data_IF_238971057659
#
_entry.id   IF_238971057659
#
_cell.length_a   1.000
_cell.length_b   1.000
_cell.length_c   1.000
_cell.angle_alpha   90.00
_cell.angle_beta   90.00
_cell.angle_gamma   90.00
#
_symmetry.space_group_name_H-M   'P 1'
#
loop_
_entity.id
_entity.type
_entity.pdbx_description
1 polymer ?
#
# COMPACT_ATOMS: atom_id res chain seq x y z
N UNK A 1 -18.45 37.56 -66.92
CA UNK A 1 -17.65 38.52 -67.29
C UNK A 1 -16.39 38.79 -66.22
N UNK A 2 -15.13 38.63 -67.01
CA UNK A 2 -14.30 38.83 -67.28
C UNK A 2 -13.28 39.76 -66.43
N UNK A 3 -12.14 39.39 -65.48
CA UNK A 3 -11.03 39.50 -66.51
C UNK A 3 -10.18 40.97 -66.29
N UNK A 4 -9.06 40.84 -65.33
CA UNK A 4 -7.51 41.15 -65.83
C UNK A 4 -6.88 42.56 -65.29
N UNK A 5 -6.16 42.06 -64.63
CA UNK A 5 -4.60 43.02 -64.50
C UNK A 5 -4.55 43.86 -62.91
N UNK A 6 -3.51 43.42 -62.25
CA UNK A 6 -2.22 42.77 -62.50
C UNK A 6 -0.87 44.70 -62.54
N UNK A 7 -0.30 44.34 -61.84
CA UNK A 7 1.16 44.79 -61.85
C UNK A 7 1.65 45.87 -61.22
N UNK A 8 2.59 46.35 -60.05
CA UNK A 8 3.71 47.61 -59.50
C UNK A 8 3.27 48.14 -58.64
N UNK A 9 3.34 48.37 -57.56
CA UNK A 9 4.20 49.57 -57.30
C UNK A 9 5.19 48.69 -55.79
N UNK A 10 6.37 48.25 -56.67
CA UNK A 10 7.91 47.87 -56.08
C UNK A 10 8.87 48.95 -56.14
N UNK A 11 9.63 49.41 -55.18
CA UNK A 11 10.56 50.47 -55.12
C UNK A 11 10.03 52.29 -54.88
N UNK A 12 10.62 52.35 -53.54
CA UNK A 12 11.07 53.93 -53.18
C UNK A 12 10.53 53.96 -51.80
N UNK A 13 11.38 53.58 -51.01
CA UNK A 13 12.57 53.95 -50.48
C UNK A 13 13.30 53.36 -49.26
N UNK A 14 14.76 52.69 -49.99
CA UNK A 14 15.63 52.44 -49.61
C UNK A 14 16.40 53.76 -48.73
N UNK A 15 17.23 53.48 -47.46
CA UNK A 15 18.57 54.55 -47.64
C UNK A 15 18.16 55.67 -46.90
N UNK A 16 17.67 55.66 -45.33
CA UNK A 16 17.93 55.95 -44.28
C UNK A 16 19.08 55.36 -43.22
N UNK A 17 20.06 54.84 -43.00
CA UNK A 17 20.96 54.25 -42.53
C UNK A 17 21.96 54.63 -41.59
N UNK A 18 21.53 55.53 -40.94
CA UNK A 18 22.92 56.40 -40.71
C UNK A 18 22.19 57.13 -38.72
N UNK A 19 23.21 55.66 -37.78
CA UNK A 19 23.74 56.47 -36.92
C UNK A 19 23.32 57.55 -35.93
N UNK A 20 22.64 57.05 -35.47
CA UNK A 20 22.64 57.02 -33.84
C UNK A 20 22.97 56.65 -32.94
N UNK A 21 24.18 56.16 -32.76
CA UNK A 21 25.18 56.55 -31.61
C UNK A 21 24.33 55.33 -30.51
N UNK A 22 25.40 54.24 -30.67
CA UNK A 22 25.89 53.71 -29.01
C UNK A 22 25.65 54.95 -28.04
N UNK A 23 25.06 54.77 -26.87
CA UNK A 23 25.24 55.14 -25.79
C UNK A 23 23.93 54.50 -24.62
N UNK A 24 23.98 53.64 -24.02
CA UNK A 24 23.34 53.38 -22.61
C UNK A 24 22.24 53.10 -22.90
N UNK A 25 20.98 51.97 -23.23
CA UNK A 25 19.81 52.07 -22.98
C UNK A 25 21.00 50.83 -21.89
N UNK A 26 21.43 51.06 -20.62
CA UNK A 26 21.37 49.84 -19.24
C UNK A 26 20.52 48.66 -19.67
N UNK A 27 21.72 47.83 -19.67
CA UNK A 27 20.68 46.10 -20.27
C UNK A 27 20.36 46.32 -19.22
N UNK A 28 18.80 46.41 -18.45
CA UNK A 28 18.11 46.16 -17.19
C UNK A 28 18.30 44.69 -17.22
N UNK A 29 18.77 44.30 -16.18
CA UNK A 29 19.33 42.75 -16.06
C UNK A 29 19.24 42.40 -14.68
N UNK A 30 17.94 41.97 -14.38
CA UNK A 30 18.54 41.61 -12.71
C UNK A 30 19.16 40.05 -12.66
N UNK A 31 19.32 40.25 -11.82
CA UNK A 31 20.40 38.33 -11.21
C UNK A 31 19.37 38.25 -10.17
N UNK A 32 19.39 36.68 -10.19
CA UNK A 32 18.34 36.03 -9.24
C UNK A 32 19.40 35.17 -8.68
N UNK A 33 19.52 34.63 -7.78
CA UNK A 33 20.49 33.38 -6.92
C UNK A 33 20.27 32.73 -5.91
N UNK A 34 20.82 31.54 -5.76
CA UNK A 34 20.10 30.85 -4.49
C UNK A 34 20.73 29.67 -3.72
N UNK A 35 20.39 28.95 -3.21
CA UNK A 35 20.65 27.41 -3.14
C UNK A 35 19.68 26.52 -2.49
N UNK A 36 20.04 25.40 -2.98
CA UNK A 36 19.33 24.03 -2.87
C UNK A 36 20.29 23.21 -2.05
N UNK A 37 19.36 22.74 -0.80
CA UNK A 37 19.46 22.03 -0.24
C UNK A 37 18.07 20.67 0.11
N UNK A 38 19.03 19.66 -0.05
CA UNK A 38 18.12 18.39 0.57
C UNK A 38 17.27 18.46 2.31
N UNK A 39 16.75 17.92 2.49
CA UNK A 39 15.87 17.99 3.69
C UNK A 39 16.48 17.85 5.30
N UNK A 40 17.86 17.46 5.07
CA UNK A 40 18.72 17.47 6.37
C UNK A 40 20.01 18.90 6.22
N UNK A 41 19.61 19.64 5.05
CA UNK A 41 20.37 20.86 4.86
C UNK A 41 21.66 20.34 4.27
N UNK A 42 21.95 19.22 3.78
CA UNK A 42 23.03 18.80 2.84
C UNK A 42 22.87 19.42 1.52
N UNK A 43 23.72 20.09 0.81
CA UNK A 43 23.96 20.90 -0.44
C UNK A 43 23.52 19.83 -1.70
N UNK A 44 22.88 20.16 -2.17
CA UNK A 44 22.43 19.56 -4.08
C UNK A 44 22.76 20.06 -4.72
N UNK A 45 23.51 19.14 -5.16
CA UNK A 45 24.75 19.88 -6.45
C UNK A 45 23.90 19.12 -7.86
N UNK A 46 24.24 19.83 -8.57
CA UNK A 46 23.61 19.55 -10.09
C UNK A 46 22.40 19.49 -10.36
N UNK A 47 21.73 20.35 -9.58
CA UNK A 47 20.22 20.47 -9.67
C UNK A 47 20.07 21.56 -11.05
N UNK A 48 19.42 21.29 -11.84
CA UNK A 48 18.92 21.67 -13.15
C UNK A 48 17.71 22.90 -12.44
N UNK A 49 17.87 24.22 -12.94
CA UNK A 49 16.86 25.22 -12.67
C UNK A 49 16.76 25.93 -14.07
N UNK A 50 15.17 25.71 -13.86
CA UNK A 50 14.68 26.48 -14.97
C UNK A 50 13.73 27.61 -14.94
N UNK A 51 13.95 28.37 -15.34
CA UNK A 51 12.91 29.86 -15.02
C UNK A 51 12.79 30.36 -16.55
N UNK A 52 11.12 30.15 -16.07
CA UNK A 52 10.29 30.81 -17.41
C UNK A 52 9.68 32.33 -17.00
N UNK A 53 9.32 33.28 -17.79
CA UNK A 53 8.55 33.79 -17.76
C UNK A 53 7.44 33.46 -18.24
N UNK A 54 6.84 34.25 -16.96
CA UNK A 54 5.23 33.71 -16.73
C UNK A 54 4.32 34.73 -17.61
N UNK A 55 4.95 35.62 -18.45
CA UNK A 55 4.29 36.14 -19.35
C UNK A 55 4.37 35.73 -20.84
N UNK A 56 5.61 35.48 -21.02
CA UNK A 56 5.82 34.97 -22.77
C UNK A 56 6.86 33.48 -22.50
N UNK A 57 6.60 32.39 -23.38
CA UNK A 57 8.08 31.27 -22.76
C UNK A 57 8.60 31.43 -23.35
N UNK A 58 8.94 32.03 -24.48
CA UNK A 58 10.51 32.40 -25.10
C UNK A 58 11.38 33.02 -24.57
N UNK A 59 11.48 33.72 -22.94
CA UNK A 59 11.82 34.17 -22.42
C UNK A 59 12.10 33.06 -21.57
N UNK A 60 13.00 32.08 -21.61
CA UNK A 60 13.42 30.89 -20.78
C UNK A 60 14.81 31.02 -20.16
N UNK A 61 15.63 30.81 -19.23
CA UNK A 61 16.90 30.69 -18.43
C UNK A 61 17.15 29.29 -18.21
N UNK A 62 18.07 28.64 -18.40
CA UNK A 62 18.76 27.39 -17.79
C UNK A 62 20.09 27.45 -16.90
N UNK A 63 19.93 27.00 -15.55
CA UNK A 63 21.23 27.19 -14.90
C UNK A 63 21.46 25.75 -13.88
N UNK A 64 22.66 25.25 -13.38
CA UNK A 64 22.54 24.71 -12.26
C UNK A 64 23.22 24.66 -10.83
N UNK A 65 23.15 24.27 -10.10
CA UNK A 65 23.94 24.40 -8.56
C UNK A 65 25.57 23.69 -8.88
N UNK A 66 26.21 24.61 -8.06
CA UNK A 66 27.59 24.10 -7.86
C UNK A 66 27.60 23.03 -6.85
N UNK A 67 28.46 22.66 -6.45
CA UNK A 67 28.91 21.83 -5.13
C UNK A 67 28.35 22.13 -4.07
N UNK A 68 28.60 23.77 -3.87
CA UNK A 68 27.80 23.82 -2.41
C UNK A 68 26.38 24.14 -2.23
N UNK A 69 25.73 23.81 -3.31
CA UNK A 69 24.16 23.81 -4.11
C UNK A 69 23.86 25.18 -4.27
N UNK A 70 24.72 26.26 -4.45
CA UNK A 70 24.36 27.88 -5.03
C UNK A 70 24.20 27.60 -6.59
N UNK A 71 23.39 28.92 -7.34
CA UNK A 71 23.12 28.75 -8.74
C UNK A 71 22.94 30.25 -8.11
N UNK A 72 23.69 30.70 -9.98
CA UNK A 72 23.37 32.26 -10.06
C UNK A 72 22.87 32.27 -11.66
N UNK A 73 22.13 33.01 -12.23
CA UNK A 73 21.28 33.58 -13.20
C UNK A 73 21.31 35.28 -13.15
N UNK A 74 22.60 35.56 -14.10
CA UNK A 74 22.55 37.22 -14.22
C UNK A 74 21.36 36.98 -15.80
N UNK A 75 21.56 38.35 -15.91
CA UNK A 75 20.61 38.72 -17.47
C UNK A 75 19.53 38.49 -17.81
N UNK A 76 18.61 38.61 -16.41
CA UNK A 76 17.23 38.03 -16.67
C UNK A 76 16.25 39.44 -16.50
N UNK A 77 15.34 39.70 -17.81
CA UNK A 77 14.77 40.87 -17.94
C UNK A 77 13.81 41.50 -17.13
N UNK A 78 13.30 42.43 -16.17
CA UNK A 78 12.75 42.37 -14.81
C UNK A 78 11.01 42.23 -14.94
N UNK A 79 10.17 41.18 -14.29
CA UNK A 79 9.00 40.72 -14.75
C UNK A 79 8.97 39.27 -13.49
N UNK A 80 8.04 38.68 -13.80
CA UNK A 80 7.55 37.39 -12.88
C UNK A 80 8.01 36.04 -13.92
N UNK A 81 8.21 35.05 -12.96
CA UNK A 81 9.00 34.10 -13.19
C UNK A 81 8.61 32.95 -12.78
N UNK A 82 8.20 31.71 -13.32
CA UNK A 82 8.44 30.56 -12.78
C UNK A 82 9.61 30.04 -12.74
N UNK A 83 10.32 29.49 -11.77
CA UNK A 83 11.56 28.42 -11.36
C UNK A 83 11.02 27.48 -11.13
N UNK A 84 11.97 26.38 -11.95
CA UNK A 84 11.11 24.96 -11.62
C UNK A 84 12.95 24.32 -11.42
N UNK A 85 12.70 23.73 -10.16
CA UNK A 85 14.15 23.04 -10.07
C UNK A 85 13.88 21.46 -9.83
N UNK A 86 14.89 21.20 -10.50
CA UNK A 86 14.66 19.13 -11.35
C UNK A 86 16.08 18.16 -10.42
N UNK A 87 16.29 17.68 -9.88
CA UNK A 87 17.02 16.81 -9.93
C UNK A 87 16.82 15.92 -9.41
N UNK A 88 17.66 14.28 -9.91
CA UNK A 88 16.98 13.07 -9.88
C UNK A 88 17.05 12.35 -8.41
N UNK A 89 16.03 11.57 -8.13
CA UNK A 89 15.86 11.04 -6.80
C UNK A 89 15.16 12.38 -5.49
N UNK A 90 14.80 13.99 -6.17
CA UNK A 90 13.82 14.56 -5.82
C UNK A 90 12.49 15.32 -6.45
N UNK A 91 11.64 15.30 -5.51
CA UNK A 91 10.48 16.07 -6.15
C UNK A 91 10.81 17.34 -6.98
N UNK A 92 10.15 17.57 -8.11
CA UNK A 92 10.55 18.75 -8.74
C UNK A 92 10.00 20.08 -7.80
N UNK A 93 10.61 21.18 -7.70
CA UNK A 93 10.17 22.58 -6.74
C UNK A 93 10.03 23.09 -8.21
N UNK A 94 8.58 23.47 -7.98
CA UNK A 94 8.39 25.18 -8.64
C UNK A 94 7.94 26.36 -7.83
N UNK A 95 8.25 27.41 -8.18
CA UNK A 95 7.56 28.69 -7.51
C UNK A 95 7.30 29.70 -8.21
N UNK A 96 6.76 30.55 -7.67
CA UNK A 96 7.01 32.67 -8.99
C UNK A 96 7.99 33.24 -8.03
N UNK A 97 8.69 33.87 -8.99
CA UNK A 97 9.76 34.78 -8.10
C UNK A 97 9.44 36.11 -9.29
N UNK A 98 9.77 37.21 -8.37
CA UNK A 98 10.04 38.33 -9.57
C UNK A 98 11.10 39.28 -9.29
N UNK A 99 11.29 39.14 -10.67
CA UNK A 99 12.86 40.07 -10.52
C UNK A 99 12.73 41.54 -11.15
N UNK A 100 13.77 42.38 -10.00
CA UNK A 100 13.60 44.26 -10.26
C UNK A 100 14.56 44.38 -10.74
N UNK A 101 14.48 45.64 -11.54
CA UNK A 101 15.27 46.40 -12.45
C UNK A 101 16.58 46.50 -11.60
N UNK A 102 17.84 46.64 -11.78
CA UNK A 102 18.77 46.24 -11.23
C UNK A 102 19.33 45.42 -9.74
N UNK A 103 18.24 44.60 -9.89
CA UNK A 103 17.90 44.06 -8.34
C UNK A 103 18.90 42.81 -8.34
N UNK A 104 19.13 42.27 -7.08
CA UNK A 104 19.67 41.29 -6.88
C UNK A 104 18.59 39.99 -5.90
N UNK A 105 17.96 39.60 -6.80
CA UNK A 105 16.87 38.20 -5.76
C UNK A 105 17.58 37.33 -5.13
N UNK A 106 17.69 37.58 -4.19
CA UNK A 106 18.01 36.74 -3.26
C UNK A 106 17.37 35.65 -2.77
N UNK A 107 16.92 34.39 -3.47
CA UNK A 107 16.41 33.51 -2.83
C UNK A 107 16.99 32.88 -1.60
N UNK A 108 16.09 32.65 -0.42
CA UNK A 108 16.03 32.26 0.32
C UNK A 108 16.34 30.40 0.16
N UNK A 109 17.19 29.79 1.34
CA UNK A 109 17.62 28.51 1.16
C UNK A 109 16.13 27.51 0.33
N UNK A 110 16.53 26.70 -0.72
CA UNK A 110 15.27 26.20 -1.26
C UNK A 110 15.99 24.78 -0.75
N UNK A 111 14.61 24.32 -0.03
CA UNK A 111 15.02 22.53 0.19
C UNK A 111 14.28 21.93 -0.31
N UNK A 112 15.14 20.60 -1.36
CA UNK A 112 14.22 19.66 -2.17
C UNK A 112 13.98 18.19 -0.99
N UNK A 113 12.44 17.54 -1.83
CA UNK A 113 12.40 16.83 -0.91
C UNK A 113 12.16 15.45 -1.65
N UNK A 114 12.59 14.39 -1.23
CA UNK A 114 12.33 13.09 -1.67
C UNK A 114 10.89 12.94 -1.72
N UNK A 115 10.19 11.88 -2.43
CA UNK A 115 8.54 11.10 -2.82
C UNK A 115 8.33 10.51 -1.56
N UNK A 116 9.46 10.26 -1.02
CA UNK A 116 9.69 9.09 0.41
C UNK A 116 9.08 9.83 1.52
N UNK A 117 10.10 11.03 1.81
CA UNK A 117 9.23 12.43 2.97
C UNK A 117 8.51 13.02 2.34
N UNK A 118 8.12 13.21 1.40
CA UNK A 118 6.95 13.88 1.07
C UNK A 118 5.78 12.54 1.20
N UNK A 119 5.87 11.32 1.28
CA UNK A 119 4.66 10.21 1.60
C UNK A 119 5.07 9.98 3.05
N UNK A 120 6.01 10.29 3.88
CA UNK A 120 6.20 10.07 4.93
C UNK A 120 6.03 11.62 5.89
N UNK A 121 5.34 12.57 5.23
CA UNK A 121 4.55 13.72 6.18
C UNK A 121 3.63 13.68 5.44
N UNK A 122 2.54 13.09 4.32
CA UNK A 122 1.46 12.77 3.95
C UNK A 122 1.07 11.65 5.34
N UNK A 123 1.49 11.12 5.85
CA UNK A 123 1.41 9.65 6.78
C UNK A 123 0.60 10.44 8.24
N UNK A 124 -0.54 10.21 8.94
CA UNK A 124 -0.97 10.74 9.84
C UNK A 124 -0.28 9.83 11.04
N UNK A 125 -0.05 10.56 12.49
CA UNK A 125 0.67 10.23 13.67
C UNK A 125 0.26 9.09 14.13
N UNK A 126 -0.80 8.68 13.75
CA UNK A 126 -1.43 7.16 13.79
C UNK A 126 -0.61 5.90 12.83
N UNK A 127 -0.77 6.92 11.80
CA UNK A 127 0.14 5.78 10.36
C UNK A 127 1.13 5.54 11.31
N UNK A 128 2.32 6.96 11.45
CA UNK A 128 3.83 6.10 11.53
C UNK A 128 3.90 5.40 12.64
N UNK A 129 3.14 5.81 13.73
CA UNK A 129 2.89 4.77 15.13
C UNK A 129 3.21 3.23 14.55
N UNK A 130 1.52 3.14 13.83
CA UNK A 130 1.45 1.66 12.97
C UNK A 130 2.61 1.13 11.92
N UNK A 131 2.99 1.87 11.28
CA UNK A 131 4.32 1.94 10.11
C UNK A 131 5.55 1.01 11.61
N UNK A 132 6.01 1.86 12.59
CA UNK A 132 6.64 1.46 13.67
C UNK A 132 6.59 0.30 14.54
N UNK A 133 5.61 0.12 14.64
CA UNK A 133 5.11 -1.09 15.39
C UNK A 133 5.24 -2.17 14.34
N UNK A 134 4.89 -2.12 13.23
CA UNK A 134 5.12 -3.35 12.06
C UNK A 134 6.36 -3.95 12.38
N UNK A 135 7.71 -2.51 12.17
CA UNK A 135 9.13 -2.80 12.17
C UNK A 135 9.42 -4.06 13.50
N UNK A 136 8.90 -3.47 14.70
CA UNK A 136 8.96 -4.30 16.11
C UNK A 136 8.16 -5.59 15.29
N UNK A 137 7.06 -5.84 15.22
CA UNK A 137 5.97 -7.33 14.92
C UNK A 137 7.50 -8.12 14.08
N UNK A 138 8.27 -7.74 12.83
CA UNK A 138 9.15 -8.37 11.91
C UNK A 138 10.50 -8.63 12.59
N UNK A 139 10.65 -8.00 13.48
CA UNK A 139 11.44 -8.48 14.78
C UNK A 139 11.31 -9.22 15.36
N UNK A 140 9.70 -9.69 15.75
CA UNK A 140 9.74 -10.89 16.98
C UNK A 140 9.47 -9.73 18.15
N UNK A 141 9.40 -8.58 18.34
CA UNK A 141 9.74 -8.02 19.43
C UNK A 141 7.99 -7.33 19.55
N UNK A 142 7.20 -8.52 19.66
CA UNK A 142 5.98 -8.61 19.85
C UNK A 142 5.19 -7.68 21.18
N UNK A 143 5.85 -7.60 22.30
CA UNK A 143 5.53 -6.52 23.10
C UNK A 143 6.13 -5.16 22.73
N UNK A 144 6.61 -4.39 21.85
CA UNK A 144 6.67 -3.54 21.15
C UNK A 144 5.85 -3.34 20.25
N UNK A 145 5.57 -4.03 19.45
CA UNK A 145 4.47 -4.06 18.36
C UNK A 145 3.05 -3.23 19.00
N UNK A 146 2.95 -4.05 20.07
CA UNK A 146 1.29 -3.96 20.77
C UNK A 146 1.50 -2.82 21.58
N UNK A 147 2.66 -1.90 21.84
CA UNK A 147 2.52 -0.82 22.61
C UNK A 147 2.46 0.21 21.05
N UNK A 148 2.82 -0.01 20.26
CA UNK A 148 2.96 0.66 18.88
C UNK A 148 1.35 0.42 18.26
N UNK A 149 1.04 -0.68 18.43
CA UNK A 149 -0.16 -0.47 17.56
C UNK A 149 -1.13 0.17 18.64
N UNK A 150 -1.29 0.13 20.04
CA UNK A 150 -2.10 0.66 20.80
C UNK A 150 -2.06 2.28 20.68
N UNK A 151 -0.85 2.67 20.59
CA UNK A 151 -0.21 4.08 20.24
C UNK A 151 -1.04 4.46 19.13
N UNK A 152 -1.04 3.95 17.89
CA UNK A 152 -2.14 4.34 16.69
C UNK A 152 -3.26 4.20 16.72
N UNK A 153 -4.05 3.23 17.37
CA UNK A 153 -5.44 3.31 17.85
C UNK A 153 -5.88 4.13 18.69
N UNK A 154 -4.88 4.74 19.77
CA UNK A 154 -5.16 5.75 20.39
C UNK A 154 -5.05 7.08 19.81
N UNK A 155 -4.58 7.60 18.60
CA UNK A 155 -4.16 8.70 17.98
C UNK A 155 -5.70 8.71 16.82
N UNK A 156 -6.23 7.25 16.18
CA UNK A 156 -6.76 7.05 15.60
C UNK A 156 -7.49 5.82 15.50
N UNK A 157 -8.58 5.44 15.93
CA UNK A 157 -9.27 4.25 16.12
C UNK A 157 -10.57 3.67 15.06
N UNK A 158 -10.19 4.48 14.07
CA UNK A 158 -11.39 4.19 12.89
C UNK A 158 -10.60 3.01 11.85
N UNK A 159 -9.50 2.78 11.90
CA UNK A 159 -8.90 2.07 11.00
C UNK A 159 -8.39 0.34 11.32
N UNK A 160 -9.25 -0.76 10.83
CA UNK A 160 -9.13 -1.68 11.47
C UNK A 160 -8.12 -2.60 11.61
N UNK A 161 -7.26 -2.13 10.83
CA UNK A 161 -5.87 -3.01 10.18
C UNK A 161 -4.80 -2.83 11.72
N UNK A 162 -4.95 -1.68 12.16
CA UNK A 162 -4.40 -1.18 13.80
C UNK A 162 -4.87 -2.15 14.49
N UNK A 163 -6.24 -2.36 14.74
CA UNK A 163 -6.84 -3.35 15.53
C UNK A 163 -6.68 -5.03 15.02
N UNK A 164 -6.51 -5.61 13.37
CA UNK A 164 -6.06 -6.35 13.08
C UNK A 164 -4.44 -7.09 13.45
N UNK A 165 -3.72 -5.95 13.44
CA UNK A 165 -2.10 -6.26 13.99
C UNK A 165 -2.05 -6.58 15.06
N UNK A 166 -2.57 -5.27 15.87
CA UNK A 166 -2.92 -5.41 16.97
C UNK A 166 -3.17 -7.33 17.89
N UNK A 167 -4.42 -7.75 17.24
CA UNK A 167 -4.78 -9.42 17.51
C UNK A 167 -3.47 -9.80 16.87
N UNK A 168 -2.86 -9.69 16.15
CA UNK A 168 -1.78 -10.94 15.45
C UNK A 168 -1.19 -11.00 16.62
N UNK A 169 -0.37 -9.70 17.23
CA UNK A 169 0.40 -9.43 18.36
C UNK A 169 0.51 -9.93 19.69
N UNK A 170 -1.22 -9.75 19.89
CA UNK A 170 -1.48 -10.59 21.22
C UNK A 170 -1.49 -11.92 20.90
N UNK A 171 -1.97 -12.74 19.50
CA UNK A 171 -1.78 -13.96 19.66
C UNK A 171 -0.51 -14.44 19.19
N UNK A 172 0.95 -14.02 18.85
CA UNK A 172 1.85 -14.57 19.43
C UNK A 172 2.40 -14.31 20.74
N UNK A 173 2.11 -13.72 21.62
CA UNK A 173 2.33 -13.39 22.98
C UNK A 173 1.05 -14.61 23.99
N UNK A 174 0.66 -15.59 22.86
CA UNK A 174 -0.31 -16.30 23.82
C UNK A 174 -1.57 -15.50 24.26
N UNK A 175 -2.01 -14.33 24.27
CA UNK A 175 -2.99 -13.52 25.38
C UNK A 175 -4.06 -13.60 24.35
N UNK A 176 -5.00 -14.60 24.59
CA UNK A 176 -6.06 -15.00 23.42
C UNK A 176 -7.32 -14.06 23.65
N UNK A 177 -7.70 -13.70 24.68
CA UNK A 177 -8.52 -12.66 25.51
C UNK A 177 -8.34 -11.26 24.75
N UNK A 178 -7.04 -10.74 24.93
CA UNK A 178 -7.01 -9.30 23.74
C UNK A 178 -6.74 -9.52 22.27
N UNK A 179 -6.59 -10.75 21.87
CA UNK A 179 -6.65 -11.15 20.47
C UNK A 179 -7.75 -11.05 20.37
N UNK A 180 -8.47 -11.47 20.94
CA UNK A 180 -10.42 -11.84 20.00
C UNK A 180 -10.75 -10.37 20.41
N UNK A 181 -10.71 -9.85 21.47
CA UNK A 181 -11.11 -8.19 21.71
C UNK A 181 -10.83 -7.49 20.33
N UNK A 182 -9.33 -7.75 20.21
CA UNK A 182 -8.43 -6.61 18.74
C UNK A 182 -9.30 -7.15 17.50
N UNK A 183 -9.17 -8.95 17.56
CA UNK A 183 -10.21 -9.10 16.06
C UNK A 183 -11.57 -8.65 15.78
N UNK A 184 -12.01 -8.69 17.26
CA UNK A 184 -13.81 -8.31 17.35
C UNK A 184 -13.90 -6.54 16.72
N UNK A 185 -13.26 -5.71 17.38
CA UNK A 185 -12.76 -4.35 16.99
C UNK A 185 -12.60 -4.01 15.15
N UNK A 186 -11.32 -5.24 15.18
CA UNK A 186 -11.06 -5.13 13.62
C UNK A 186 -12.59 -5.51 12.68
N UNK A 187 -13.06 -6.50 12.78
CA UNK A 187 -14.05 -6.92 12.35
C UNK A 187 -15.20 -5.81 12.17
N UNK A 188 -15.66 -5.34 13.56
CA UNK A 188 -16.86 -4.07 13.40
C UNK A 188 -16.35 -3.06 13.09
N UNK A 189 -15.27 -2.61 12.59
CA UNK A 189 -14.86 -1.47 11.16
C UNK A 189 -14.71 -1.89 10.22
N UNK A 190 -14.47 -3.20 9.89
CA UNK A 190 -14.25 -3.72 8.18
C UNK A 190 -15.06 -5.62 8.67
N UNK A 191 -16.62 -5.51 8.38
CA UNK A 191 -17.03 -6.44 8.44
C UNK A 191 -16.59 -7.62 6.90
N UNK A 192 -15.99 -6.56 6.05
CA UNK A 192 -15.75 -7.50 4.60
C UNK A 192 -13.94 -8.22 4.84
N UNK A 193 -13.43 -7.45 6.29
CA UNK A 193 -11.94 -8.28 6.33
C UNK A 193 -12.30 -9.98 6.51
N UNK A 194 -11.92 -10.57 5.46
CA UNK A 194 -11.85 -12.19 5.32
C UNK A 194 -10.53 -12.68 6.42
N UNK A 195 -9.29 -11.94 6.25
CA UNK A 195 -8.17 -12.47 7.40
C UNK A 195 -8.93 -12.00 9.12
N UNK A 196 -9.94 -10.95 9.20
CA UNK A 196 -9.72 -10.60 10.26
C UNK A 196 -11.23 -11.56 10.77
N UNK A 197 -12.06 -11.78 9.92
CA UNK A 197 -13.41 -13.29 10.28
C UNK A 197 -12.49 -14.32 10.47
N UNK A 198 -11.74 -14.62 9.98
CA UNK A 198 -10.88 -16.22 10.03
C UNK A 198 -10.50 -16.05 11.52
N UNK A 199 -9.43 -14.85 11.69
CA UNK A 199 -9.01 -14.80 13.11
C UNK A 199 -10.10 -15.03 14.22
N UNK A 200 -11.07 -14.01 14.26
CA UNK A 200 -11.59 -14.18 15.37
C UNK A 200 -12.95 -15.55 15.35
N UNK A 201 -12.92 -16.10 14.13
CA UNK A 201 -13.74 -17.47 14.10
C UNK A 201 -12.60 -18.55 14.60
N UNK A 202 -11.55 -18.41 14.57
CA UNK A 202 -10.68 -19.34 15.07
C UNK A 202 -10.49 -19.22 16.66
N UNK A 203 -10.12 -18.16 17.11
CA UNK A 203 -10.21 -17.61 18.75
C UNK A 203 -11.42 -18.46 19.26
N UNK A 204 -12.94 -18.03 18.69
CA UNK A 204 -14.08 -17.96 19.35
C UNK A 204 -14.49 -20.19 19.39
N UNK A 205 -14.06 -20.55 17.99
CA UNK A 205 -13.38 -22.10 17.94
C UNK A 205 -12.90 -22.58 18.87
N UNK A 206 -11.57 -21.95 19.61
CA UNK A 206 -10.77 -22.37 20.47
C UNK A 206 -11.42 -22.55 21.73
N UNK A 207 -12.49 -21.57 22.01
CA UNK A 207 -13.44 -21.31 22.99
C UNK A 207 -14.61 -22.13 23.00
N UNK A 208 -14.44 -22.88 22.75
CA UNK A 208 -15.84 -24.09 21.91
C UNK A 208 -16.96 -23.26 21.64
N UNK A 209 -16.84 -21.86 21.28
CA UNK A 209 -18.23 -21.55 20.86
C UNK A 209 -18.59 -21.13 19.30
N UNK A 210 -18.96 -22.86 18.87
CA UNK A 210 -18.48 -23.07 17.45
C UNK A 210 -19.93 -22.32 16.84
N UNK A 211 -20.96 -22.10 17.43
CA UNK A 211 -21.87 -21.55 16.81
C UNK A 211 -21.49 -19.91 16.64
N UNK A 212 -20.79 -19.58 16.91
CA UNK A 212 -20.23 -18.02 16.94
C UNK A 212 -19.33 -18.21 15.99
N UNK A 213 -18.38 -18.83 16.01
CA UNK A 213 -17.19 -19.12 14.62
C UNK A 213 -17.34 -19.56 13.56
N UNK A 214 -18.65 -20.46 13.53
CA UNK A 214 -19.31 -20.45 12.53
C UNK A 214 -19.95 -19.33 11.34
N UNK A 215 -20.44 -18.59 12.24
CA UNK A 215 -20.98 -17.52 11.23
C UNK A 215 -20.04 -16.42 10.75
N UNK A 216 -18.60 -16.35 11.46
CA UNK A 216 -17.71 -15.79 11.04
C UNK A 216 -16.77 -16.76 10.21
N UNK A 217 -16.35 -17.79 10.14
CA UNK A 217 -16.02 -18.62 8.71
C UNK A 217 -17.00 -18.70 8.02
N UNK A 218 -18.35 -18.31 8.05
CA UNK A 218 -19.02 -18.51 7.06
C UNK A 218 -19.32 -17.20 5.67
N UNK A 219 -18.93 -15.95 6.49
CA UNK A 219 -18.53 -14.56 6.41
C UNK A 219 -17.02 -14.88 5.46
N UNK A 220 -15.72 -15.88 6.48
CA UNK A 220 -14.73 -15.76 5.74
C UNK A 220 -14.98 -16.73 4.13
N UNK A 221 -15.80 -17.82 4.38
CA UNK A 221 -16.02 -18.62 3.14
C UNK A 221 -16.62 -17.44 2.04
N UNK A 222 -17.48 -16.60 2.45
CA UNK A 222 -18.18 -15.48 1.72
C UNK A 222 -17.20 -14.80 0.81
N UNK A 223 -16.43 -14.30 1.47
CA UNK A 223 -15.19 -13.44 0.92
C UNK A 223 -14.53 -13.95 -0.18
N UNK A 224 -13.84 -15.13 0.49
CA UNK A 224 -13.39 -16.21 -0.17
C UNK A 224 -14.00 -17.76 -0.61
N UNK A 225 -13.85 -17.28 -1.49
CA UNK A 225 -14.83 -18.97 -1.60
C UNK A 225 -14.41 -20.42 -2.27
N UNK A 226 -12.58 -19.94 -2.38
CA UNK A 226 -11.64 -20.58 -2.88
C UNK A 226 -10.63 -20.88 -1.86
N UNK A 227 -10.87 -20.15 -0.56
CA UNK A 227 -9.89 -20.70 0.53
C UNK A 227 -9.94 -22.30 1.21
N UNK A 228 -9.59 -22.85 1.23
CA UNK A 228 -9.10 -23.90 1.84
C UNK A 228 -9.63 -24.51 3.49
N UNK A 229 -9.00 -23.76 3.95
CA UNK A 229 -9.05 -23.69 5.61
C UNK A 229 -9.86 -23.04 5.91
N UNK A 230 -10.53 -21.75 5.46
CA UNK A 230 -12.04 -21.27 5.47
C UNK A 230 -13.04 -22.20 5.35
N UNK A 231 -13.11 -23.13 4.60
CA UNK A 231 -14.04 -24.69 3.82
C UNK A 231 -13.77 -25.19 5.20
N UNK A 232 -12.55 -25.81 5.64
CA UNK A 232 -12.31 -26.77 6.74
C UNK A 232 -12.62 -26.29 7.57
N UNK A 233 -12.58 -25.17 8.07
CA UNK A 233 -12.36 -24.71 9.76
C UNK A 233 -13.96 -24.33 9.99
N UNK A 234 -14.98 -23.93 8.60
CA UNK A 234 -16.10 -23.85 8.97
C UNK A 234 -16.96 -25.50 8.95
N UNK A 235 -16.23 -26.12 8.29
CA UNK A 235 -16.81 -28.02 8.51
C UNK A 235 -16.42 -28.25 9.69
N UNK A 236 -15.21 -28.21 10.06
CA UNK A 236 -15.07 -28.28 11.68
C UNK A 236 -15.94 -27.80 12.97
N UNK A 237 -16.47 -26.71 12.91
CA UNK A 237 -17.57 -26.24 13.28
C UNK A 237 -18.56 -26.90 13.17
N UNK A 238 -19.41 -26.98 12.07
CA UNK A 238 -20.63 -27.66 11.99
C UNK A 238 -20.35 -29.04 12.24
N UNK A 239 -19.30 -29.72 12.55
CA UNK A 239 -19.16 -31.10 12.80
C UNK A 239 -19.35 -30.84 14.43
N UNK A 240 -19.04 -30.21 14.83
CA UNK A 240 -18.95 -29.83 16.38
C UNK A 240 -20.95 -29.56 17.09
N UNK A 241 -21.07 -28.77 16.05
CA UNK A 241 -23.18 -28.70 16.27
C UNK A 241 -24.03 -29.69 15.95
N UNK A 242 -22.98 -30.66 15.20
CA UNK A 242 -23.77 -32.10 14.94
C UNK A 242 -24.54 -31.84 13.55
N UNK A 243 -24.70 -30.76 12.64
CA UNK A 243 -24.60 -30.53 11.16
C UNK A 243 -23.69 -30.92 10.71
N UNK A 244 -23.47 -32.43 10.53
CA UNK A 244 -23.10 -33.11 9.63
C UNK A 244 -22.97 -33.13 8.15
N UNK A 245 -24.13 -32.99 7.61
CA UNK A 245 -24.50 -32.64 6.10
C UNK A 245 -24.19 -31.39 5.28
N UNK A 246 -24.23 -30.26 6.28
CA UNK A 246 -23.73 -29.08 5.81
C UNK A 246 -22.07 -29.19 6.00
N UNK A 247 -21.79 -30.04 6.31
CA UNK A 247 -20.18 -29.71 6.89
C UNK A 247 -19.45 -31.46 6.05
N UNK A 248 -19.96 -31.60 5.45
CA UNK A 248 -19.52 -32.52 4.73
C UNK A 248 -19.70 -31.67 2.88
N UNK A 249 -20.36 -31.09 3.06
CA UNK A 249 -20.32 -29.95 1.37
C UNK A 249 -18.83 -29.48 1.46
N UNK A 250 -18.47 -28.78 2.88
CA UNK A 250 -17.49 -28.03 3.13
C UNK A 250 -16.11 -28.86 2.64
N UNK A 251 -15.91 -30.24 3.49
CA UNK A 251 -14.97 -30.86 3.35
C UNK A 251 -14.52 -31.43 2.05
N UNK A 252 -15.84 -31.58 1.09
CA UNK A 252 -15.60 -32.05 -0.29
C UNK A 252 -14.95 -30.49 -0.87
N UNK A 253 -15.26 -29.53 -0.47
CA UNK A 253 -14.85 -28.37 -1.35
C UNK A 253 -13.21 -28.27 -0.64
N UNK A 254 -13.16 -28.59 0.15
CA UNK A 254 -11.43 -29.13 0.54
C UNK A 254 -10.92 -29.50 -0.48
N UNK A 255 -11.38 -30.69 -0.55
CA UNK A 255 -10.81 -31.44 -1.15
C UNK A 255 -10.36 -31.56 -2.44
N UNK A 256 -11.28 -30.53 -3.07
CA UNK A 256 -11.63 -30.14 -4.43
C UNK A 256 -10.44 -29.09 -4.89
N UNK A 257 -10.40 -28.10 -3.51
CA UNK A 257 -9.47 -27.13 -3.93
C UNK A 257 -7.91 -27.36 -3.42
N UNK A 258 -7.91 -28.30 -2.59
CA UNK A 258 -6.73 -29.29 -2.01
C UNK A 258 -6.48 -30.53 -1.98
N UNK A 259 -6.32 -31.38 -2.90
CA UNK A 259 -6.67 -32.58 -3.13
C UNK A 259 -5.70 -33.42 -2.23
N UNK A 260 -4.42 -32.99 -1.32
CA UNK A 260 -3.51 -33.25 -0.22
C UNK A 260 -3.82 -32.88 0.92
N UNK A 261 -5.21 -32.40 0.92
CA UNK A 261 -5.61 -32.44 2.86
C UNK A 261 -6.67 -33.54 3.67
N UNK A 262 -5.25 -34.40 4.03
CA UNK A 262 -5.64 -35.36 4.98
C UNK A 262 -6.15 -35.19 5.62
N UNK A 263 -6.54 -34.46 6.52
CA UNK A 263 -7.47 -34.07 7.43
C UNK A 263 -9.23 -33.72 7.32
N UNK A 264 -9.38 -33.64 6.12
CA UNK A 264 -10.53 -32.98 5.17
C UNK A 264 -11.23 -34.70 5.05
N UNK A 265 -10.37 -35.24 4.34
CA UNK A 265 -11.27 -37.24 4.23
C UNK A 265 -11.36 -37.56 5.30
N UNK A 266 -10.05 -37.55 6.42
CA UNK A 266 -11.05 -38.38 7.57
C UNK A 266 -12.37 -37.55 8.37
N UNK A 267 -12.46 -36.24 8.15
CA UNK A 267 -13.61 -35.76 8.82
C UNK A 267 -15.16 -36.07 7.71
N UNK A 268 -14.74 -36.31 6.20
CA UNK A 268 -15.44 -37.11 5.55
C UNK A 268 -16.17 -38.28 5.64
N UNK A 269 -14.84 -39.51 5.84
CA UNK A 269 -14.79 -40.68 6.65
C UNK A 269 -15.74 -40.81 7.74
N UNK A 270 -15.66 -40.00 8.75
CA UNK A 270 -16.16 -40.20 10.02
C UNK A 270 -17.58 -39.65 9.70
N UNK A 271 -18.22 -38.61 8.68
CA UNK A 271 -19.50 -38.23 8.64
C UNK A 271 -20.20 -39.36 7.77
N UNK A 272 -19.50 -40.08 6.79
CA UNK A 272 -19.95 -41.41 6.18
C UNK A 272 -20.24 -42.44 7.07
N UNK A 273 -19.54 -42.71 7.70
CA UNK A 273 -19.69 -43.68 8.99
C UNK A 273 -21.25 -43.68 9.74
N UNK A 274 -21.15 -42.35 10.05
CA UNK A 274 -22.69 -41.53 11.03
C UNK A 274 -23.84 -41.78 9.38
N UNK A 275 -23.60 -41.73 8.46
CA UNK A 275 -24.92 -41.61 7.71
C UNK A 275 -25.01 -43.31 7.04
N UNK A 276 -23.81 -44.10 7.65
CA UNK A 276 -24.09 -45.43 6.84
C UNK A 276 -23.97 -45.68 5.63
N UNK A 277 -22.98 -44.74 5.16
CA UNK A 277 -22.50 -44.72 3.76
C UNK A 277 -20.87 -45.27 3.36
N UNK A 278 -21.27 -46.98 3.81
CA UNK A 278 -19.86 -47.57 3.86
C UNK A 278 -19.00 -47.35 3.31
N UNK A 279 -19.00 -47.49 1.49
CA UNK A 279 -18.62 -47.56 0.61
C UNK A 279 -17.38 -46.13 0.27
N UNK A 280 -18.17 -44.70 0.72
CA UNK A 280 -17.57 -43.44 0.62
C UNK A 280 -16.80 -43.42 1.92
N UNK A 281 -17.15 -43.91 3.24
CA UNK A 281 -16.40 -43.84 4.32
C UNK A 281 -15.06 -44.71 3.91
N UNK A 282 -15.26 -45.87 3.30
CA UNK A 282 -13.86 -46.90 3.07
C UNK A 282 -12.91 -45.77 1.99
N UNK A 283 -13.22 -45.17 1.26
CA UNK A 283 -12.73 -44.20 -0.04
C UNK A 283 -12.19 -43.50 0.69
N UNK A 284 -12.43 -42.91 1.56
CA UNK A 284 -11.88 -41.37 2.43
C UNK A 284 -10.94 -42.01 3.59
N UNK A 285 -11.55 -42.77 4.04
CA UNK A 285 -10.41 -43.08 5.26
C UNK A 285 -8.69 -43.82 4.77
N UNK A 286 -9.14 -44.38 3.31
CA UNK A 286 -8.01 -45.11 2.43
C UNK A 286 -7.14 -43.73 1.91
N UNK A 287 -7.88 -42.66 1.48
CA UNK A 287 -7.32 -41.68 1.23
C UNK A 287 -6.40 -40.90 2.01
N UNK A 288 -6.72 -40.80 3.45
CA UNK A 288 -6.73 -40.28 4.80
C UNK A 288 -5.27 -40.65 5.08
N UNK A 289 -5.19 -42.04 5.04
CA UNK A 289 -3.96 -43.30 5.15
C UNK A 289 -3.02 -43.09 4.66
N UNK A 290 -3.44 -42.80 2.92
CA UNK A 290 -2.46 -42.77 1.55
C UNK A 290 -1.99 -41.77 2.15
N UNK A 291 -2.52 -40.85 2.30
CA UNK A 291 -1.57 -38.79 2.31
C UNK A 291 -0.98 -38.66 4.07
N UNK A 292 -1.31 -39.69 4.66
CA UNK A 292 -0.55 -39.30 6.41
C UNK A 292 -0.61 -40.53 6.98
N UNK A 293 0.08 -41.14 6.79
CA UNK A 293 0.50 -42.33 7.16
C UNK A 293 0.91 -42.47 8.95
N UNK A 294 1.44 -41.40 9.13
CA UNK A 294 2.38 -41.19 10.35
C UNK A 294 1.03 -40.40 10.90
N UNK A 295 -0.05 -39.38 10.75
CA UNK A 295 -0.58 -38.61 11.26
C UNK A 295 -1.09 -39.34 12.78
N UNK A 296 -1.30 -38.63 14.09
CA UNK A 296 -2.06 -39.04 15.27
C UNK A 296 -3.07 -40.33 15.19
N UNK A 297 -4.34 -39.94 14.22
CA UNK A 297 -5.37 -40.31 14.33
C UNK A 297 -5.32 -41.29 12.85
N UNK A 298 -4.06 -41.70 12.22
CA UNK A 298 -3.98 -42.16 11.45
C UNK A 298 -3.74 -44.20 11.90
N UNK A 299 -4.06 -44.67 13.34
CA UNK A 299 -4.36 -45.72 14.00
C UNK A 299 -5.48 -45.88 13.89
N UNK A 300 -6.51 -44.81 14.36
CA UNK A 300 -8.08 -44.67 14.50
C UNK A 300 -8.62 -45.34 13.09
N UNK A 301 -8.09 -44.27 11.72
CA UNK A 301 -8.56 -44.63 10.65
C UNK A 301 -8.38 -46.16 10.16
N UNK A 302 -6.96 -46.73 10.64
CA UNK A 302 -7.02 -48.10 10.01
C UNK A 302 -8.21 -49.03 10.96
N UNK A 303 -8.29 -48.95 12.15
CA UNK A 303 -9.30 -49.60 12.94
C UNK A 303 -10.42 -49.88 12.28
N UNK A 304 -11.18 -48.27 12.08
CA UNK A 304 -12.30 -47.55 11.21
C UNK A 304 -12.65 -48.55 10.07
N UNK A 305 -11.44 -48.72 9.29
CA UNK A 305 -11.09 -49.17 7.84
C UNK A 305 -11.69 -50.85 7.98
N UNK A 306 -10.66 -51.64 8.90
CA UNK A 306 -11.20 -52.94 9.48
C UNK A 306 -12.63 -53.44 9.84
N UNK A 307 -12.98 -52.39 10.19
CA UNK A 307 -14.54 -52.81 10.63
C UNK A 307 -15.27 -52.29 9.85
N UNK A 308 -15.34 -51.55 9.19
CA UNK A 308 -15.96 -51.29 7.65
C UNK A 308 -15.83 -51.91 6.70
N UNK A 309 -14.67 -53.37 6.49
CA UNK A 309 -14.50 -54.32 5.34
C UNK A 309 -15.03 -55.34 5.64
N UNK A 310 -15.26 -55.72 7.12
CA UNK A 310 -16.06 -56.67 7.88
C UNK A 310 -17.52 -56.50 7.08
#
# INVERSE_FOLDING_TARGET
MNNKKLIVYVLVVSVLLIFLSTNGLAQVSGKLRGTVVDSQDNPVEKATITIVSTRTAAQRYETRTDKDGRFVQVGIYPGYYQVTIKKEGFLPKTFEVHVEIDGDTNMETIKLETADERAAKSLSGADRAFMKANEFYNKQDYEKAVAGYQEAIGLSSSNWAYHFNLGLAYKKLNKLCEAREAFSQAVQLNPNSFSANKELGELLAKEEQYEAAAGYYRKAVELSPNDPDAHYNLGACLVNLGQGEEALGHFQKVVELKPDYAEAYFQMGSIYISQNKKAEAIASLEKFIELAPQHEKAGLARQLLEYLKK
#
